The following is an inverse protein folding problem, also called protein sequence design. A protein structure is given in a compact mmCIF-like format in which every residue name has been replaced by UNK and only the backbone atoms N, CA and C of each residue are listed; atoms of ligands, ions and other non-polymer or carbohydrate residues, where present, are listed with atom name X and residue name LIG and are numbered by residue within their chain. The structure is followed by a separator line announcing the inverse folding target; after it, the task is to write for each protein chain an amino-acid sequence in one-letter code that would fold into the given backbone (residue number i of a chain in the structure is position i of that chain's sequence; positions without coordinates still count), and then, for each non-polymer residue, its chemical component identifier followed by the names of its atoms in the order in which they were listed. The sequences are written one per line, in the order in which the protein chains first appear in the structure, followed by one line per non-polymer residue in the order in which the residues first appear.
data_IF_103285622477
#
_entry.id   IF_103285622477
#
_cell.length_a   1.000
_cell.length_b   1.000
_cell.length_c   1.000
_cell.angle_alpha   90.00
_cell.angle_beta   90.00
_cell.angle_gamma   90.00
#
_symmetry.space_group_name_H-M   'P 1'
#
loop_
_entity.id
_entity.type
_entity.pdbx_description
1 polymer ?
#
# COMPACT_ATOMS: atom_id res chain seq x y z
N UNK A 1 -37.28 20.08 33.03
CA UNK A 1 -38.09 19.55 32.34
C UNK A 1 -36.91 19.78 31.20
N UNK A 2 -36.76 18.26 30.93
CA UNK A 2 -35.24 17.93 29.77
C UNK A 2 -36.76 17.74 28.59
N UNK A 3 -36.87 18.90 27.57
CA UNK A 3 -37.06 19.10 26.41
C UNK A 3 -36.64 18.33 24.90
N UNK A 4 -35.55 17.70 25.32
CA UNK A 4 -35.20 16.78 24.69
C UNK A 4 -35.73 15.32 24.43
N UNK A 5 -35.97 14.56 23.07
CA UNK A 5 -36.02 13.34 22.82
C UNK A 5 -35.24 12.08 23.22
N UNK A 6 -35.30 10.98 23.28
CA UNK A 6 -34.19 10.39 23.71
C UNK A 6 -33.19 9.77 22.30
N UNK A 7 -32.39 8.85 22.26
CA UNK A 7 -32.19 8.76 20.91
C UNK A 7 -32.71 8.10 20.50
N UNK A 8 -33.54 6.86 21.63
CA UNK A 8 -34.20 5.73 20.86
C UNK A 8 -35.35 6.44 20.17
N UNK A 9 -36.13 6.73 20.72
CA UNK A 9 -37.28 7.79 19.85
C UNK A 9 -37.13 8.66 18.72
N UNK A 10 -35.61 9.33 19.11
CA UNK A 10 -35.61 10.22 17.17
C UNK A 10 -35.06 8.72 16.32
N UNK A 11 -34.41 7.91 16.31
CA UNK A 11 -33.72 6.81 15.65
C UNK A 11 -34.48 5.68 15.80
N UNK A 12 -34.94 5.33 16.43
CA UNK A 12 -36.05 4.08 16.50
C UNK A 12 -35.36 2.48 16.05
N UNK A 13 -34.34 2.52 15.85
CA UNK A 13 -33.48 1.00 16.00
C UNK A 13 -32.37 1.39 16.25
N UNK A 14 -31.76 -0.10 17.10
CA UNK A 14 -30.74 -0.31 17.26
C UNK A 14 -29.50 -0.43 16.01
N UNK A 15 -28.70 0.81 16.32
CA UNK A 15 -27.21 0.39 15.49
C UNK A 15 -26.08 -0.28 15.91
N UNK A 16 -26.27 -1.41 15.01
CA UNK A 16 -24.87 -2.49 15.10
C UNK A 16 -23.78 -2.18 14.14
N UNK A 17 -22.82 -2.68 14.50
CA UNK A 17 -21.95 -2.28 13.30
C UNK A 17 -21.91 -2.92 12.05
N UNK A 18 -22.75 -3.74 11.79
CA UNK A 18 -22.81 -4.22 10.71
C UNK A 18 -24.18 -3.25 9.80
N UNK A 19 -24.45 -2.17 9.94
CA UNK A 19 -25.07 -0.95 9.65
C UNK A 19 -24.22 0.16 9.43
N UNK A 20 -22.47 -0.54 9.33
CA UNK A 20 -21.46 0.97 8.85
C UNK A 20 -21.30 0.07 7.72
N UNK A 21 -21.53 0.80 6.43
CA UNK A 21 -21.08 0.03 5.47
C UNK A 21 -19.82 0.56 5.15
N UNK A 22 -19.19 1.89 5.31
CA UNK A 22 -17.91 1.93 5.54
C UNK A 22 -16.99 0.94 5.90
N UNK A 23 -17.33 0.65 7.14
CA UNK A 23 -16.99 -0.79 7.68
C UNK A 23 -16.58 -1.74 7.42
N UNK A 24 -17.87 -2.34 7.01
CA UNK A 24 -17.81 -3.52 6.02
C UNK A 24 -17.53 -3.21 4.65
N UNK A 25 -17.28 -2.35 3.84
CA UNK A 25 -16.42 -2.25 2.72
C UNK A 25 -14.88 -1.88 2.91
N UNK A 26 -14.58 -1.67 4.01
CA UNK A 26 -12.50 -1.84 4.23
C UNK A 26 -12.87 -2.63 4.72
N UNK A 27 -13.20 -3.67 5.69
CA UNK A 27 -13.00 -5.51 5.59
C UNK A 27 -13.02 -6.12 4.27
N UNK A 28 -14.07 -5.74 3.21
CA UNK A 28 -13.96 -6.31 1.83
C UNK A 28 -12.72 -5.57 0.88
N UNK A 29 -12.43 -4.40 1.02
CA UNK A 29 -11.28 -4.21 0.16
C UNK A 29 -10.20 -3.80 1.63
N UNK A 30 -9.79 -4.89 2.14
CA UNK A 30 -8.56 -3.92 3.06
C UNK A 30 -7.49 -5.12 2.31
N UNK A 31 -6.35 -4.05 1.73
CA UNK A 31 -5.46 -4.62 0.90
C UNK A 31 -4.60 -5.20 2.12
N UNK A 32 -4.03 -6.55 2.11
CA UNK A 32 -3.07 -7.24 2.65
C UNK A 32 -1.59 -6.75 2.92
N UNK A 33 -1.76 -5.36 2.98
CA UNK A 33 -0.18 -4.78 3.52
C UNK A 33 0.09 -5.04 5.12
N UNK A 34 0.83 -6.37 5.01
CA UNK A 34 1.99 -7.01 6.31
C UNK A 34 1.75 -5.96 7.41
N UNK A 35 1.06 -5.64 8.43
CA UNK A 35 0.92 -4.55 9.65
C UNK A 35 2.79 -4.92 9.70
N UNK A 36 3.60 -5.70 9.82
CA UNK A 36 4.74 -6.12 10.15
C UNK A 36 5.77 -4.90 9.30
N UNK A 37 5.54 -4.99 8.36
CA UNK A 37 6.27 -3.91 7.46
C UNK A 37 6.09 -2.18 7.66
N UNK A 38 4.67 -1.67 8.15
CA UNK A 38 4.31 -0.16 8.40
C UNK A 38 4.74 0.34 9.96
N UNK A 39 5.77 -0.37 10.14
CA UNK A 39 6.42 0.15 11.35
C UNK A 39 7.79 1.39 11.44
N UNK A 40 7.69 2.54 11.91
CA UNK A 40 8.74 3.62 12.13
C UNK A 40 10.43 3.20 11.91
N UNK A 41 10.46 1.68 12.34
CA UNK A 41 11.62 1.53 12.07
C UNK A 41 12.11 1.00 10.81
N UNK A 42 10.74 0.60 10.01
CA UNK A 42 11.29 0.07 8.50
C UNK A 42 11.18 1.40 7.60
N UNK A 43 11.22 2.39 7.95
CA UNK A 43 10.59 3.50 6.96
C UNK A 43 12.03 3.93 6.94
N UNK A 44 12.58 4.17 5.38
CA UNK A 44 13.58 4.55 4.82
C UNK A 44 14.01 5.78 4.22
N UNK A 45 12.94 6.31 3.93
CA UNK A 45 12.59 7.87 3.22
C UNK A 45 11.26 8.16 3.74
N UNK A 46 11.25 9.63 2.57
CA UNK A 46 10.17 10.11 2.70
C UNK A 46 9.90 10.39 1.09
N UNK A 47 8.64 10.56 0.73
CA UNK A 47 8.16 11.19 -1.16
C UNK A 47 7.04 11.54 -1.23
N UNK A 48 7.24 12.82 -1.92
CA UNK A 48 5.82 13.72 -2.10
C UNK A 48 5.46 13.48 -3.22
N UNK A 49 4.01 13.26 -3.29
CA UNK A 49 3.59 12.79 -4.44
C UNK A 49 3.08 14.10 -5.23
N UNK A 50 3.66 14.43 -6.57
CA UNK A 50 3.10 15.70 -7.24
C UNK A 50 0.97 15.89 -7.27
N UNK A 51 1.18 14.15 -7.93
CA UNK A 51 -0.85 14.54 -7.78
C UNK A 51 -1.56 14.99 -6.57
N UNK A 52 -1.48 14.47 -5.64
CA UNK A 52 -2.31 14.54 -4.10
C UNK A 52 -1.69 15.43 -3.39
N UNK A 53 -0.60 15.79 -3.32
CA UNK A 53 0.49 16.82 -2.52
C UNK A 53 1.00 16.19 -0.86
N UNK A 54 0.91 14.80 -0.88
CA UNK A 54 0.78 14.22 0.43
C UNK A 54 2.32 13.52 0.35
N UNK A 55 3.08 13.90 1.53
CA UNK A 55 4.46 12.95 1.94
C UNK A 55 4.26 11.05 2.11
N UNK A 56 4.52 10.65 1.35
CA UNK A 56 4.63 8.71 1.48
C UNK A 56 5.94 8.52 2.06
N UNK A 57 5.83 7.16 3.15
CA UNK A 57 6.91 7.10 3.64
C UNK A 57 7.33 6.08 2.71
N UNK A 58 8.50 5.71 2.09
CA UNK A 58 8.99 4.46 1.65
C UNK A 58 9.68 3.07 2.91
N UNK A 59 8.84 2.16 2.70
CA UNK A 59 9.39 1.16 3.72
C UNK A 59 10.37 0.29 3.00
N UNK A 60 10.60 -0.27 3.68
CA UNK A 60 12.21 -1.84 3.54
C UNK A 60 12.37 -2.56 4.40
N UNK A 61 12.46 -3.68 4.41
CA UNK A 61 13.39 -4.27 5.47
C UNK A 61 14.96 -4.63 5.41
N UNK A 62 15.17 -3.93 4.78
CA UNK A 62 16.64 -3.60 3.99
C UNK A 62 17.03 -2.22 4.67
N UNK A 63 18.26 -1.85 4.96
CA UNK A 63 19.10 -0.81 5.04
C UNK A 63 19.81 -0.65 3.91
N UNK A 64 19.60 0.47 3.01
CA UNK A 64 19.93 0.54 1.85
C UNK A 64 21.47 0.65 2.02
N UNK A 65 22.57 0.62 0.97
CA UNK A 65 23.94 0.69 1.52
C UNK A 65 23.89 2.16 0.80
N UNK A 66 25.59 2.76 1.58
CA UNK A 66 25.60 4.24 0.87
C UNK A 66 25.49 4.20 -0.78
N UNK A 67 26.28 3.47 -1.63
CA UNK A 67 26.07 3.26 -2.96
C UNK A 67 23.87 3.35 -3.71
N UNK A 68 23.53 2.14 -3.33
CA UNK A 68 21.82 2.10 -2.86
C UNK A 68 21.36 3.86 -2.79
N UNK A 69 21.62 4.41 -1.65
CA UNK A 69 20.72 5.31 -1.07
C UNK A 69 21.27 6.47 -1.91
N UNK A 70 22.28 6.20 -2.49
CA UNK A 70 22.77 7.40 -3.38
C UNK A 70 22.08 7.23 -5.02
N UNK A 71 21.75 6.19 -5.54
CA UNK A 71 21.19 6.07 -6.50
C UNK A 71 19.31 6.14 -6.27
N UNK A 72 18.84 5.43 -5.27
CA UNK A 72 17.66 6.46 -4.75
C UNK A 72 17.52 7.71 -4.82
N UNK A 73 18.40 8.47 -4.00
CA UNK A 73 18.16 9.94 -4.32
C UNK A 73 18.70 10.56 -5.60
N UNK A 74 19.20 10.00 -6.02
CA UNK A 74 19.20 10.20 -7.96
C UNK A 74 18.00 10.62 -8.63
N UNK A 75 17.51 8.56 -8.18
CA UNK A 75 16.00 8.64 -8.77
C UNK A 75 15.12 9.67 -8.62
N UNK A 76 15.09 9.93 -6.87
CA UNK A 76 14.02 10.85 -6.59
C UNK A 76 14.39 12.23 -7.57
N UNK A 77 14.90 13.13 -7.45
CA UNK A 77 15.98 14.03 -7.96
C UNK A 77 15.17 14.13 -9.69
N UNK A 78 15.62 13.17 -10.21
CA UNK A 78 15.21 12.78 -11.75
C UNK A 78 13.75 12.68 -12.48
N UNK A 79 12.89 12.16 -10.94
CA UNK A 79 11.77 11.38 -11.30
C UNK A 79 10.51 11.66 -10.45
N UNK A 80 9.48 12.48 -11.09
CA UNK A 80 8.65 12.80 -10.04
C UNK A 80 7.29 11.48 -9.55
N UNK A 81 6.95 11.91 -8.72
CA UNK A 81 6.38 10.62 -8.00
C UNK A 81 5.04 10.92 -7.72
N UNK A 82 4.20 9.50 -8.22
CA UNK A 82 2.41 9.79 -8.56
C UNK A 82 2.18 8.49 -7.54
N UNK A 83 0.59 9.01 -7.10
CA UNK A 83 -0.16 8.07 -6.70
C UNK A 83 -0.06 6.68 -7.23
N UNK A 84 0.25 5.43 -6.89
CA UNK A 84 -0.11 4.52 -7.43
C UNK A 84 1.59 4.00 -8.81
N UNK A 85 2.08 4.82 -8.90
CA UNK A 85 3.20 4.71 -10.03
C UNK A 85 4.68 4.13 -9.14
N UNK A 86 5.21 2.89 -9.89
CA UNK A 86 6.08 2.23 -9.00
C UNK A 86 7.61 3.40 -8.87
N UNK A 87 7.94 3.47 -7.66
CA UNK A 87 8.67 4.51 -6.88
C UNK A 87 10.43 4.43 -8.11
N UNK A 88 10.33 3.55 -8.82
CA UNK A 88 11.82 2.97 -9.76
C UNK A 88 10.81 2.82 -10.86
N UNK A 89 11.77 3.62 -12.26
CA UNK A 89 11.23 3.37 -13.09
C UNK A 89 11.40 1.52 -13.35
N UNK A 90 11.17 1.02 -14.91
CA UNK A 90 10.88 -0.55 -14.91
C UNK A 90 13.01 -0.89 -14.75
N UNK A 91 13.49 -0.53 -15.82
CA UNK A 91 14.68 -0.97 -16.06
C UNK A 91 15.80 -0.28 -14.22
N UNK A 92 15.02 -0.09 -13.14
CA UNK A 92 16.10 0.16 -11.96
C UNK A 92 16.43 -1.09 -11.22
N UNK A 93 17.91 -1.48 -11.00
CA UNK A 93 17.77 -2.98 -10.37
C UNK A 93 17.46 -2.56 -8.98
N UNK A 94 17.15 -0.87 -8.20
CA UNK A 94 16.08 -1.32 -7.01
C UNK A 94 14.74 -2.02 -7.15
N UNK A 95 14.18 -1.93 -8.29
CA UNK A 95 12.80 -2.45 -8.71
C UNK A 95 12.97 -4.43 -8.13
N UNK A 96 14.12 -4.89 -8.53
CA UNK A 96 14.16 -6.03 -8.44
C UNK A 96 14.66 -7.01 -7.01
N UNK A 97 14.63 -6.40 -5.82
CA UNK A 97 14.64 -6.65 -4.77
C UNK A 97 13.31 -7.59 -3.77
N UNK A 98 13.92 -8.53 -3.05
CA UNK A 98 12.67 -9.43 -2.25
C UNK A 98 12.22 -8.43 -1.81
N UNK A 99 10.68 -8.28 -1.58
CA UNK A 99 10.03 -7.12 -0.60
C UNK A 99 10.29 -7.53 1.26
N UNK A 100 10.26 -8.88 1.46
CA UNK A 100 10.57 -8.94 2.69
C UNK A 100 12.33 -9.35 3.07
N UNK A 101 13.35 -9.32 2.19
CA UNK A 101 14.48 -9.70 2.48
C UNK A 101 15.47 -8.71 2.08
N UNK A 102 15.09 -8.14 1.09
CA UNK A 102 15.88 -6.95 0.25
C UNK A 102 16.81 -7.49 -0.66
N UNK A 103 16.81 -9.63 -0.87
CA UNK A 103 17.39 -9.70 -1.57
C UNK A 103 16.88 -9.77 -3.53
N UNK A 104 17.96 -9.57 -4.22
CA UNK A 104 18.29 -9.58 -5.79
C UNK A 104 17.84 -10.55 -5.95
N UNK A 105 18.34 -11.47 -5.41
CA UNK A 105 18.90 -12.98 -6.15
C UNK A 105 17.67 -14.03 -6.01
N UNK A 106 17.64 -15.21 -6.79
CA UNK A 106 15.91 -16.23 -6.90
C UNK A 106 14.79 -15.26 -6.79
N UNK A 107 14.47 -14.29 -7.43
CA UNK A 107 13.72 -13.71 -7.52
C UNK A 107 12.09 -14.69 -8.37
N UNK A 108 10.92 -15.03 -7.45
CA UNK A 108 10.15 -15.27 -8.03
C UNK A 108 9.44 -14.25 -8.58
N UNK A 109 8.51 -14.71 -10.17
CA UNK A 109 8.17 -14.17 -10.82
C UNK A 109 6.27 -14.32 -10.56
N UNK A 110 5.58 -13.39 -10.08
CA UNK A 110 4.42 -13.60 -9.43
C UNK A 110 3.37 -13.85 -10.67
N UNK A 111 2.12 -15.00 -10.34
CA UNK A 111 1.13 -15.64 -10.98
C UNK A 111 0.50 -14.86 -12.05
N UNK A 112 0.33 -15.10 -13.49
CA UNK A 112 -0.83 -14.29 -14.39
C UNK A 112 -1.48 -13.65 -13.81
N UNK A 113 -2.12 -14.26 -13.10
CA UNK A 113 -3.66 -14.12 -12.40
C UNK A 113 -3.29 -13.06 -11.79
N UNK A 114 -2.06 -13.21 -10.90
CA UNK A 114 -1.41 -11.89 -9.89
C UNK A 114 -1.35 -10.55 -10.71
N UNK A 115 -0.96 -10.43 -11.83
CA UNK A 115 -0.67 -9.73 -12.42
C UNK A 115 -1.64 -8.83 -13.33
N UNK A 116 -2.96 -9.87 -13.73
CA UNK A 116 -4.07 -9.03 -14.36
C UNK A 116 -5.26 -8.28 -13.21
N UNK A 117 -4.89 -8.49 -11.68
CA UNK A 117 -5.44 -8.27 -10.84
C UNK A 117 -5.29 -6.88 -10.19
N UNK A 118 -4.02 -6.82 -10.04
CA UNK A 118 -3.17 -5.55 -8.95
C UNK A 118 -2.19 -4.68 -9.98
N UNK A 119 -2.50 -3.70 -9.48
CA UNK A 119 -1.44 -2.31 -10.58
C UNK A 119 -0.07 -2.42 -9.83
N UNK A 120 0.63 -2.81 -8.55
CA UNK A 120 1.48 -3.20 -8.16
C UNK A 120 1.68 -4.41 -7.57
N UNK A 121 2.38 -5.37 -7.40
CA UNK A 121 3.32 -6.63 -6.97
C UNK A 121 4.47 -6.67 -6.56
N UNK A 122 4.78 -6.71 -5.61
CA UNK A 122 6.05 -6.46 -5.04
C UNK A 122 6.98 -7.95 -4.79
N UNK A 123 8.27 -8.14 -5.89
CA UNK A 123 8.81 -9.82 -5.68
C UNK A 123 9.00 -10.02 -4.60
N UNK A 124 9.34 -11.55 -5.01
CA UNK A 124 9.54 -12.43 -3.40
C UNK A 124 10.47 -13.19 -4.32
N UNK A 125 11.47 -13.80 -2.94
CA UNK A 125 12.60 -14.23 -3.33
C UNK A 125 12.44 -15.71 -2.84
N UNK A 126 12.65 -16.84 -2.98
CA UNK A 126 12.25 -18.49 -3.13
C UNK A 126 11.78 -18.87 -1.97
N UNK A 127 13.30 -18.28 -0.91
CA UNK A 127 12.92 -18.66 0.57
C UNK A 127 11.70 -17.85 1.24
N UNK A 128 11.76 -16.62 0.75
CA UNK A 128 10.70 -16.12 1.14
C UNK A 128 8.88 -16.23 1.37
N UNK A 129 9.22 -16.95 -0.35
CA UNK A 129 7.65 -16.97 -0.91
C UNK A 129 7.31 -18.71 0.06
N UNK A 130 8.31 -19.23 0.03
CA UNK A 130 7.76 -20.67 1.37
C UNK A 130 6.95 -20.38 2.26
N UNK A 131 7.05 -19.13 2.88
CA UNK A 131 6.14 -19.01 4.02
C UNK A 131 5.27 -17.87 4.14
N UNK A 132 5.66 -16.92 2.43
CA UNK A 132 4.06 -15.71 2.77
C UNK A 132 4.26 -15.28 1.01
N UNK A 133 3.25 -15.01 1.18
CA UNK A 133 2.60 -14.52 -0.09
C UNK A 133 3.05 -13.20 -0.59
N UNK A 134 2.59 -12.77 -2.04
CA UNK A 134 3.27 -11.71 -2.68
C UNK A 134 2.61 -10.28 -1.95
N UNK A 135 3.36 -9.74 -1.50
CA UNK A 135 2.45 -8.15 -1.51
C UNK A 135 2.04 -7.45 -2.79
N UNK A 136 0.58 -7.29 -2.84
CA UNK A 136 -0.09 -6.96 -3.87
C UNK A 136 -0.83 -5.65 -3.29
N UNK A 137 -0.96 -4.66 -4.16
CA UNK A 137 -1.98 -3.56 -4.47
C UNK A 137 -2.79 -3.56 -5.05
N UNK A 138 -4.19 -3.20 -4.68
CA UNK A 138 -5.41 -3.25 -5.71
C UNK A 138 -5.73 -1.70 -6.67
N UNK A 139 -5.90 -1.95 -7.54
CA UNK A 139 -6.96 -0.28 -7.92
C UNK A 139 -7.73 -0.13 -7.07
N UNK A 140 -7.66 0.97 -6.11
CA UNK A 140 -8.80 2.18 -5.40
C UNK A 140 -9.94 2.01 -6.49
N UNK A 141 -10.65 1.77 -6.63
CA UNK A 141 -12.22 2.14 -7.65
C UNK A 141 -12.39 2.74 -6.43
N UNK A 142 -12.56 4.30 -6.55
CA UNK A 142 -13.58 5.30 -6.41
C UNK A 142 -14.60 5.45 -7.12
N UNK A 143 -15.70 4.76 -6.13
CA UNK A 143 -17.02 4.87 -7.39
C UNK A 143 -17.24 6.30 -7.28
N UNK A 144 -17.39 6.90 -8.62
CA UNK A 144 -17.89 8.29 -8.70
C UNK A 144 -19.15 8.69 -8.48
N UNK A 145 -19.41 8.95 -7.57
CA UNK A 145 -20.55 9.47 -7.18
C UNK A 145 -21.37 10.19 -8.18
N UNK A 146 -21.70 9.70 -8.96
CA UNK A 146 -22.38 10.45 -9.93
C UNK A 146 -23.15 12.22 -9.43
N UNK A 147 -22.52 13.16 -10.26
CA UNK A 147 -22.82 14.31 -10.20
C UNK A 147 -24.28 14.37 -10.28
N UNK A 148 -24.43 15.63 -9.83
CA UNK A 148 -26.29 15.56 -9.47
C UNK A 148 -26.77 16.08 -10.49
#
# INVERSE_FOLDING_TARGET
MDHYATFQDVYGTITTEEHRPTYMQSQAKSELIPKSILIAEKIRDYIDCEDCRKCHCVYSNKFLTDDELYDFQQTLELYSYSCGAPIFPDDHYLKEICYYCGNSDNLVSPSKSLKECFKQIYPLCEICQENRNFYTRAEIKTNNRAAK
#
